data_IF_037749493020
#
_entry.id   IF_037749493020
#
_cell.length_a   1.000
_cell.length_b   1.000
_cell.length_c   1.000
_cell.angle_alpha   90.00
_cell.angle_beta   90.00
_cell.angle_gamma   90.00
#
_symmetry.space_group_name_H-M   'P 1'
#
loop_
_entity.id
_entity.type
_entity.pdbx_description
1 polymer ?
#
# COMPACT_ATOMS: atom_id res chain seq x y z
N UNK A 1 20.53 7.27 19.25
CA UNK A 1 21.41 6.48 20.24
C UNK A 1 21.78 5.22 19.05
N UNK A 2 22.23 5.26 17.65
CA UNK A 2 21.91 4.24 16.95
C UNK A 2 22.83 2.93 16.70
N UNK A 3 21.93 1.85 16.81
CA UNK A 3 23.39 0.11 17.13
C UNK A 3 23.93 0.23 16.22
N UNK A 4 25.33 -0.07 16.24
CA UNK A 4 25.96 -0.50 14.77
C UNK A 4 26.41 -1.54 14.47
N UNK A 5 25.29 -2.50 15.21
CA UNK A 5 25.43 -4.12 14.89
C UNK A 5 24.08 -4.06 13.47
N UNK A 6 23.43 -2.90 13.34
CA UNK A 6 21.89 -3.33 12.79
C UNK A 6 22.65 -2.82 11.10
N UNK A 7 22.89 -3.94 10.58
CA UNK A 7 23.28 -3.69 8.85
C UNK A 7 21.62 -2.75 8.42
N UNK A 8 21.98 -1.46 8.40
CA UNK A 8 20.97 -0.95 7.23
C UNK A 8 20.61 -1.39 6.30
N UNK A 9 21.81 -1.62 5.37
CA UNK A 9 21.90 -2.60 4.65
C UNK A 9 21.11 -3.64 3.83
N UNK A 10 19.86 -3.97 3.95
CA UNK A 10 19.56 -5.21 3.17
C UNK A 10 19.70 -5.13 1.65
N UNK A 11 19.78 -7.08 1.71
CA UNK A 11 19.88 -7.47 0.19
C UNK A 11 18.23 -7.69 -0.43
N UNK A 12 17.79 -7.23 -1.25
CA UNK A 12 15.74 -7.41 -1.75
C UNK A 12 16.11 -7.75 -3.32
N UNK A 13 15.38 -8.35 -3.07
CA UNK A 13 14.88 -7.70 -5.22
C UNK A 13 13.30 -7.00 -5.48
N UNK A 14 13.32 -6.24 -6.35
CA UNK A 14 12.04 -5.31 -6.49
C UNK A 14 11.91 -5.82 -8.03
N UNK A 15 10.94 -6.32 -8.32
CA UNK A 15 9.79 -6.25 -9.53
C UNK A 15 9.51 -5.25 -9.73
N UNK A 16 8.95 -4.52 -10.68
CA UNK A 16 7.44 -3.34 -11.40
C UNK A 16 7.56 -3.53 -12.65
N UNK A 17 6.00 -3.70 -12.46
CA UNK A 17 5.22 -3.68 -14.00
C UNK A 17 4.39 -2.68 -13.65
N UNK A 18 4.43 -1.75 -15.43
CA UNK A 18 3.41 -1.03 -15.23
C UNK A 18 3.02 -1.14 -16.88
N UNK A 19 1.80 -0.85 -17.06
CA UNK A 19 0.83 -1.02 -18.21
C UNK A 19 -0.16 -0.10 -18.19
N UNK A 20 -0.20 0.48 -19.15
CA UNK A 20 -0.90 1.93 -19.62
C UNK A 20 -2.12 1.25 -21.03
N UNK A 21 -3.47 1.63 -21.24
CA UNK A 21 -4.20 1.25 -22.21
C UNK A 21 -5.14 2.97 -22.37
N UNK A 22 -5.07 2.97 -23.56
CA UNK A 22 -5.77 4.04 -24.09
C UNK A 22 -7.01 3.24 -24.08
N UNK A 23 -8.09 3.45 -23.70
CA UNK A 23 -9.37 2.83 -24.20
C UNK A 23 -10.00 3.49 -25.28
N UNK A 24 -10.15 5.21 -25.18
CA UNK A 24 -10.83 5.45 -26.48
C UNK A 24 -10.04 7.14 -26.02
N UNK A 25 -10.71 8.30 -26.76
CA UNK A 25 -10.48 9.54 -26.38
C UNK A 25 -10.38 10.00 -25.49
N UNK A 26 -11.63 9.79 -24.46
CA UNK A 26 -11.80 10.07 -23.10
C UNK A 26 -11.23 9.38 -22.06
N UNK A 27 -11.35 8.31 -22.16
CA UNK A 27 -10.80 7.61 -21.09
C UNK A 27 -9.58 6.46 -21.17
N UNK A 28 -8.77 5.93 -19.78
CA UNK A 28 -7.37 5.51 -19.86
C UNK A 28 -7.44 4.87 -18.82
N UNK A 29 -6.77 3.85 -18.59
CA UNK A 29 -6.53 2.88 -17.52
C UNK A 29 -4.99 2.51 -17.96
N UNK A 30 -4.66 2.30 -16.28
CA UNK A 30 -3.30 1.71 -16.18
C UNK A 30 -2.99 0.98 -14.99
N UNK A 31 -2.70 0.55 -15.33
CA UNK A 31 -2.12 -1.14 -13.91
C UNK A 31 -0.73 -0.81 -13.25
N UNK A 32 -0.53 -0.88 -12.15
CA UNK A 32 0.72 -0.84 -11.78
C UNK A 32 1.25 -1.90 -10.80
N UNK A 33 2.37 -3.04 -10.90
CA UNK A 33 2.51 -4.02 -9.55
C UNK A 33 3.91 -3.61 -9.72
N UNK A 34 4.31 -3.77 -7.87
CA UNK A 34 5.75 -3.57 -7.54
C UNK A 34 5.23 -5.01 -6.50
N UNK A 35 6.29 -5.83 -6.38
CA UNK A 35 6.50 -6.84 -5.66
C UNK A 35 7.97 -6.43 -4.94
N UNK A 36 8.48 -6.30 -3.65
CA UNK A 36 9.60 -6.82 -3.16
C UNK A 36 9.71 -7.83 -2.43
N UNK A 37 11.20 -8.33 -2.26
CA UNK A 37 11.12 -9.58 -1.13
C UNK A 37 13.16 -8.82 -1.05
N UNK A 38 12.57 -9.18 0.66
CA UNK A 38 14.22 -9.00 1.40
C UNK A 38 14.39 -10.23 1.45
N UNK A 39 15.82 -10.65 0.64
CA UNK A 39 16.90 -11.66 1.04
C UNK A 39 17.37 -12.73 2.10
N UNK A 40 17.57 -11.04 3.20
CA UNK A 40 18.33 -11.93 4.10
C UNK A 40 17.01 -12.42 5.68
N UNK A 41 15.73 -11.80 5.06
CA UNK A 41 14.58 -12.46 5.19
C UNK A 41 13.51 -12.80 4.54
N UNK A 42 13.63 -14.19 4.23
CA UNK A 42 12.41 -14.10 3.41
C UNK A 42 10.95 -14.14 3.19
N UNK A 43 10.73 -13.62 4.79
CA UNK A 43 9.67 -13.50 5.12
C UNK A 43 8.49 -12.10 5.24
N UNK A 44 9.71 -11.14 5.23
CA UNK A 44 9.40 -9.60 4.29
C UNK A 44 9.20 -9.68 2.95
N UNK A 45 7.98 -10.09 2.43
CA UNK A 45 7.33 -9.70 1.02
C UNK A 45 6.51 -9.27 0.98
N UNK A 46 6.38 -8.11 0.46
CA UNK A 46 5.10 -6.75 -0.15
C UNK A 46 5.03 -7.14 -1.43
N UNK A 47 3.90 -6.81 -1.40
CA UNK A 47 3.06 -6.38 -3.33
C UNK A 47 2.12 -5.00 -3.02
N UNK A 48 2.46 -4.21 -3.56
CA UNK A 48 1.43 -2.85 -4.41
C UNK A 48 0.86 -3.20 -5.77
N UNK A 49 -0.15 -3.50 -5.66
CA UNK A 49 -0.91 -3.60 -6.94
C UNK A 49 -2.01 -2.39 -7.20
N UNK A 50 -2.19 -1.31 -8.08
CA UNK A 50 -2.62 -0.17 -8.33
C UNK A 50 -3.12 -0.28 -9.65
N UNK A 51 -4.53 -0.51 -10.08
CA UNK A 51 -5.69 -0.22 -11.22
C UNK A 51 -5.97 1.00 -10.95
N UNK A 52 -5.93 2.01 -12.07
CA UNK A 52 -6.55 3.18 -12.11
C UNK A 52 -7.40 3.39 -13.60
N UNK A 53 -8.59 4.36 -13.37
CA UNK A 53 -8.96 4.38 -15.00
C UNK A 53 -9.32 6.09 -14.47
N UNK A 54 -8.69 6.48 -15.77
CA UNK A 54 -9.29 8.58 -15.90
C UNK A 54 -9.91 8.68 -16.84
N UNK A 55 -11.15 9.50 -16.84
CA UNK A 55 -12.32 9.91 -17.55
C UNK A 55 -11.89 10.94 -17.71
N UNK A 56 -12.15 11.82 -18.60
CA UNK A 56 -12.00 13.34 -19.44
C UNK A 56 -13.69 13.79 -19.33
N UNK A 57 -13.79 14.52 -18.30
CA UNK A 57 -15.14 15.44 -18.29
C UNK A 57 -14.98 16.93 -18.77
N UNK A 58 -13.99 17.27 -18.87
CA UNK A 58 -14.04 18.72 -19.79
C UNK A 58 -12.36 19.14 -20.29
N UNK A 59 -12.37 19.69 -20.92
CA UNK A 59 -11.09 20.31 -21.32
C UNK A 59 -9.99 19.81 -21.01
N UNK A 60 -9.89 20.70 -19.40
CA UNK A 60 -8.52 20.21 -18.60
C UNK A 60 -9.15 19.41 -17.74
N UNK A 61 -10.11 18.91 -17.50
CA UNK A 61 -10.57 17.97 -16.74
C UNK A 61 -11.05 16.81 -16.53
N UNK A 62 -9.82 15.74 -15.74
CA UNK A 62 -10.11 14.41 -15.74
C UNK A 62 -10.68 13.68 -14.14
N UNK A 63 -11.78 13.13 -14.37
CA UNK A 63 -11.91 12.10 -13.22
C UNK A 63 -11.13 10.52 -13.22
N UNK A 64 -10.50 10.76 -12.18
CA UNK A 64 -9.60 9.21 -12.06
C UNK A 64 -9.60 8.44 -10.59
N UNK A 65 -10.53 7.37 -11.14
CA UNK A 65 -10.84 6.45 -9.90
C UNK A 65 -9.47 5.55 -9.73
N UNK A 66 -8.52 5.66 -8.60
CA UNK A 66 -7.66 4.25 -8.26
C UNK A 66 -8.29 3.13 -7.35
N UNK A 67 -7.80 1.89 -7.23
CA UNK A 67 -8.04 0.74 -6.45
C UNK A 67 -6.70 0.44 -6.60
N UNK A 68 -6.13 0.40 -4.96
CA UNK A 68 -4.55 -0.18 -4.64
C UNK A 68 -5.39 -0.91 -3.92
N UNK A 69 -4.53 -2.44 -3.90
CA UNK A 69 -3.71 -3.58 -2.97
C UNK A 69 -3.04 -3.14 -2.45
N UNK A 70 -2.28 -3.21 -1.24
CA UNK A 70 -1.08 -3.53 -0.28
C UNK A 70 -1.08 -4.70 -0.05
N UNK A 71 -0.44 -5.62 -0.11
CA UNK A 71 0.14 -7.22 1.04
C UNK A 71 1.56 -6.75 1.51
N UNK A 72 1.45 -7.03 2.89
CA UNK A 72 2.38 -6.97 3.20
C UNK A 72 2.50 -8.44 4.79
N UNK A 73 3.69 -8.90 4.38
CA UNK A 73 3.46 -10.22 5.24
C UNK A 73 3.93 -10.24 6.51
N UNK A 74 4.75 -9.24 6.73
CA UNK A 74 4.50 -8.27 8.21
C UNK A 74 4.16 -7.08 8.28
N UNK A 75 2.88 -7.53 8.57
CA UNK A 75 2.11 -5.73 8.67
C UNK A 75 2.94 -5.20 10.34
N UNK A 76 2.91 -4.19 10.23
CA UNK A 76 2.99 -3.68 11.39
C UNK A 76 2.55 -3.75 13.01
N UNK A 77 2.68 -3.66 13.61
CA UNK A 77 2.36 -4.41 14.90
C UNK A 77 1.98 -2.65 15.94
N UNK A 78 0.92 -2.50 15.89
CA UNK A 78 0.36 -1.79 16.69
C UNK A 78 -0.18 -1.99 18.34
N UNK A 79 -0.07 -1.52 18.98
CA UNK A 79 -0.25 -1.24 20.82
C UNK A 79 -1.43 -1.19 20.87
N UNK A 80 -2.10 -2.17 21.03
CA UNK A 80 -3.80 -2.41 21.84
C UNK A 80 -3.77 -2.15 22.74
N UNK A 81 -4.61 -1.04 23.84
CA UNK A 81 -4.83 -1.41 25.56
C UNK A 81 -5.52 -2.36 25.54
N UNK A 82 -5.16 -3.55 26.35
CA UNK A 82 -5.98 -4.49 26.92
C UNK A 82 -7.19 -4.17 28.01
N UNK A 83 -8.18 -4.39 27.35
CA UNK A 83 -9.34 -4.75 28.28
C UNK A 83 -9.48 -5.75 29.38
N UNK A 84 -10.17 -5.57 30.61
CA UNK A 84 -10.94 -6.50 31.33
C UNK A 84 -12.36 -7.36 30.55
N UNK A 85 -12.48 -8.50 30.95
CA UNK A 85 -13.98 -8.82 30.52
C UNK A 85 -15.10 -7.96 30.28
N UNK A 86 -15.11 -7.02 31.02
CA UNK A 86 -16.40 -5.98 31.15
C UNK A 86 -16.01 -4.42 31.20
N UNK A 87 -14.72 -4.21 30.21
CA UNK A 87 -14.33 -3.01 29.23
C UNK A 87 -14.02 -2.49 29.92
N UNK A 88 -13.37 -2.15 31.35
CA UNK A 88 -12.13 -1.59 31.76
C UNK A 88 -10.99 -1.55 31.67
N UNK A 89 -10.07 -0.84 30.91
CA UNK A 89 -8.65 -1.08 30.37
C UNK A 89 -7.50 -1.17 31.68
N UNK A 90 -6.84 -2.31 31.64
CA UNK A 90 -5.80 -2.72 32.45
C UNK A 90 -4.92 -1.74 32.90
N UNK A 91 -4.44 -0.80 31.76
CA UNK A 91 -3.38 0.00 31.68
C UNK A 91 -1.83 -0.66 31.23
N UNK A 92 -2.51 -1.88 30.30
CA UNK A 92 -0.97 -2.64 29.74
C UNK A 92 -1.39 -2.48 28.21
N UNK A 93 -0.51 -2.86 27.54
CA UNK A 93 -0.64 -2.47 25.78
C UNK A 93 -0.48 -3.93 25.69
N UNK A 94 -0.79 -4.40 24.23
CA UNK A 94 -0.48 -5.84 23.82
C UNK A 94 -0.07 -5.17 22.45
N UNK A 95 1.19 -6.16 21.84
CA UNK A 95 1.09 -5.92 20.22
C UNK A 95 0.19 -6.76 19.41
N UNK A 96 -0.50 -5.89 18.63
CA UNK A 96 -1.45 -6.77 17.59
C UNK A 96 -1.12 -6.10 15.87
N UNK A 97 -1.12 -7.04 16.05
CA UNK A 97 -0.81 -7.43 13.76
C UNK A 97 -1.81 -6.58 13.27
N UNK A 98 -1.29 -5.40 12.52
CA UNK A 98 -2.10 -4.81 11.16
C UNK A 98 -2.40 -5.68 10.47
N UNK A 99 -4.04 -5.86 9.21
CA UNK A 99 -4.12 -6.36 8.35
C UNK A 99 -3.22 -6.91 7.23
N UNK A 100 -2.55 -7.96 6.96
CA UNK A 100 -1.75 -8.23 6.18
C UNK A 100 -2.23 -7.68 4.56
N UNK A 101 -3.48 -7.63 4.43
CA UNK A 101 -3.89 -6.74 3.22
C UNK A 101 -4.93 -5.59 3.25
N UNK A 102 -4.23 -4.46 2.77
CA UNK A 102 -5.06 -3.02 3.03
C UNK A 102 -5.55 -2.85 1.50
N UNK A 103 -7.05 -2.20 1.46
CA UNK A 103 -7.76 -1.43 0.11
C UNK A 103 -7.99 -0.48 0.73
N UNK A 104 -7.42 0.25 -0.72
CA UNK A 104 -7.67 1.47 -0.68
C UNK A 104 -7.97 1.84 -1.72
N UNK A 105 -9.17 2.56 -1.86
CA UNK A 105 -9.84 3.79 -3.44
C UNK A 105 -9.80 5.15 -3.34
N UNK A 106 -9.54 5.89 -4.17
CA UNK A 106 -9.04 7.03 -4.42
C UNK A 106 -9.70 8.00 -5.41
N UNK A 107 -10.37 9.14 -5.09
CA UNK A 107 -10.72 9.59 -6.44
C UNK A 107 -10.22 10.77 -6.39
N UNK A 108 -9.53 10.94 -7.67
CA UNK A 108 -8.89 12.72 -7.67
C UNK A 108 -9.60 13.11 -8.65
N UNK A 109 -9.88 14.32 -8.69
CA UNK A 109 -10.23 15.05 -9.75
C UNK A 109 -8.39 15.37 -10.47
N UNK A 110 -7.98 15.20 -11.46
CA UNK A 110 -7.39 15.81 -12.01
C UNK A 110 -7.20 16.69 -13.44
N UNK A 111 -6.20 17.63 -13.54
CA UNK A 111 -6.26 19.52 -13.97
C UNK A 111 -4.88 18.97 -14.87
N UNK A 112 -5.32 18.55 -16.22
CA UNK A 112 -4.04 18.86 -17.46
C UNK A 112 -4.13 20.17 -17.47
N UNK A 113 -2.87 21.28 -18.03
CA UNK A 113 -2.84 22.49 -18.75
C UNK A 113 -2.09 22.19 -19.76
#
# INVERSE_FOLDING_TARGET
MDDPATDDAFFGVRLSWSYRYQANETTAFESSLIADENLEDRSDFRIDLTNSMAVAVSGPLALKLSWQVLYDSRPSLIGVPLQYPFGNFTGQTALAKLNKLDHLYTLALVVNF
#
